data_IF_264263353132
#
_entry.id   IF_264263353132
#
_cell.length_a   1.000
_cell.length_b   1.000
_cell.length_c   1.000
_cell.angle_alpha   90.00
_cell.angle_beta   90.00
_cell.angle_gamma   90.00
#
_symmetry.space_group_name_H-M   'P 1'
#
loop_
_entity.id
_entity.type
_entity.pdbx_description
1 polymer ?
#
# COMPACT_ATOMS: atom_id res chain seq x y z
N UNK A 1 18.09 -9.39 -38.87
CA UNK A 1 16.85 -9.21 -37.96
C UNK A 1 16.46 -8.33 -37.85
N UNK A 2 15.36 -8.73 -37.94
CA UNK A 2 13.82 -7.36 -37.47
C UNK A 2 13.90 -6.77 -36.20
N UNK A 3 14.00 -5.83 -35.91
CA UNK A 3 13.25 -4.88 -34.68
C UNK A 3 12.52 -6.48 -33.55
N UNK A 4 11.40 -7.32 -34.47
CA UNK A 4 10.84 -7.54 -33.13
C UNK A 4 11.72 -8.95 -32.96
N UNK A 5 12.13 -10.18 -33.99
CA UNK A 5 13.32 -10.43 -33.65
C UNK A 5 14.57 -10.37 -32.88
N UNK A 6 14.76 -9.16 -32.69
CA UNK A 6 15.74 -8.68 -31.68
C UNK A 6 15.56 -8.40 -30.52
N UNK A 7 14.15 -7.82 -30.15
CA UNK A 7 13.30 -8.17 -28.55
C UNK A 7 13.24 -8.95 -28.30
N UNK A 8 12.85 -10.01 -29.42
CA UNK A 8 11.72 -11.58 -29.00
C UNK A 8 13.17 -12.34 -28.22
N UNK A 9 14.20 -11.97 -28.87
CA UNK A 9 15.67 -12.90 -28.47
C UNK A 9 16.35 -12.60 -27.20
N UNK A 10 16.24 -10.80 -27.30
CA UNK A 10 16.34 -9.96 -25.74
C UNK A 10 15.56 -10.72 -24.53
N UNK A 11 14.17 -10.53 -24.62
CA UNK A 11 13.34 -11.00 -23.67
C UNK A 11 13.57 -12.73 -23.52
N UNK A 12 14.22 -13.87 -24.28
CA UNK A 12 14.59 -14.74 -24.10
C UNK A 12 15.64 -15.13 -23.40
N UNK A 13 16.66 -14.18 -23.65
CA UNK A 13 18.09 -13.83 -23.07
C UNK A 13 17.72 -13.93 -21.87
N UNK A 14 17.16 -12.22 -21.39
CA UNK A 14 16.99 -12.16 -20.07
C UNK A 14 16.23 -13.11 -18.99
N UNK A 15 14.69 -13.87 -19.94
CA UNK A 15 14.09 -14.75 -18.89
C UNK A 15 14.82 -16.06 -18.49
N UNK A 16 15.87 -16.92 -19.51
CA UNK A 16 16.77 -17.80 -19.23
C UNK A 16 18.12 -17.67 -17.72
N UNK A 17 18.43 -16.32 -18.16
CA UNK A 17 19.05 -15.43 -17.15
C UNK A 17 18.65 -15.74 -15.81
N UNK A 18 17.44 -15.35 -15.63
CA UNK A 18 16.32 -15.29 -14.72
C UNK A 18 16.55 -16.91 -13.70
N UNK A 19 16.08 -17.30 -14.98
CA UNK A 19 15.69 -18.87 -14.93
C UNK A 19 16.93 -19.36 -13.95
N UNK A 20 18.16 -19.50 -14.53
CA UNK A 20 19.49 -20.27 -14.25
C UNK A 20 19.66 -19.54 -12.56
N UNK A 21 18.89 -18.83 -12.25
CA UNK A 21 19.51 -18.14 -10.78
C UNK A 21 18.76 -19.48 -9.81
N UNK A 22 17.95 -20.28 -10.17
CA UNK A 22 17.08 -21.42 -9.59
C UNK A 22 18.30 -22.10 -8.75
N UNK A 23 19.27 -22.32 -9.91
CA UNK A 23 20.83 -23.14 -9.91
C UNK A 23 21.64 -22.75 -9.33
N UNK A 24 21.16 -21.13 -9.12
CA UNK A 24 22.55 -20.69 -8.01
C UNK A 24 22.26 -20.50 -6.50
N UNK A 25 20.86 -21.12 -6.11
CA UNK A 25 20.41 -21.02 -4.96
C UNK A 25 21.18 -21.81 -3.73
N UNK A 26 21.66 -21.92 -3.04
CA UNK A 26 22.31 -22.60 -2.19
C UNK A 26 22.36 -22.20 -0.99
N UNK A 27 23.03 -22.39 0.11
CA UNK A 27 22.88 -22.24 1.96
C UNK A 27 23.30 -20.92 2.28
N UNK A 28 24.33 -19.96 1.38
CA UNK A 28 24.71 -18.90 1.41
C UNK A 28 23.51 -17.83 1.36
N UNK A 29 22.36 -18.30 -0.01
CA UNK A 29 21.10 -17.68 0.24
C UNK A 29 20.38 -17.93 1.72
N UNK A 30 20.43 -18.78 2.43
CA UNK A 30 19.74 -19.15 3.70
C UNK A 30 20.23 -18.15 4.97
N UNK A 31 21.61 -18.18 4.93
CA UNK A 31 22.77 -17.37 5.29
C UNK A 31 22.31 -15.99 5.38
N UNK A 32 22.22 -15.23 3.78
CA UNK A 32 22.03 -13.71 4.37
C UNK A 32 20.55 -13.44 4.21
N UNK A 33 19.75 -14.62 4.60
CA UNK A 33 18.21 -14.62 5.15
C UNK A 33 18.38 -14.05 6.53
N UNK A 34 18.71 -15.19 7.39
CA UNK A 34 18.92 -15.40 8.66
C UNK A 34 20.27 -13.96 9.08
N UNK A 35 20.94 -13.86 8.42
CA UNK A 35 21.83 -12.36 8.79
C UNK A 35 20.96 -11.10 8.75
N UNK A 36 19.70 -11.23 7.96
CA UNK A 36 18.68 -9.86 7.95
C UNK A 36 18.06 -9.96 9.12
N UNK A 37 17.42 -11.44 9.06
CA UNK A 37 16.71 -11.61 10.50
C UNK A 37 16.64 -11.25 12.19
N UNK A 38 18.03 -11.50 11.74
CA UNK A 38 19.03 -11.73 12.98
C UNK A 38 19.60 -10.12 13.78
N UNK A 39 19.48 -8.63 13.00
CA UNK A 39 20.02 -7.88 12.85
C UNK A 39 18.76 -6.96 13.92
N UNK A 40 19.09 -5.88 14.53
CA UNK A 40 18.68 -5.17 15.33
C UNK A 40 18.23 -3.75 14.05
N UNK A 41 18.85 -3.92 13.14
CA UNK A 41 18.97 -2.97 12.51
C UNK A 41 18.20 -2.43 11.04
N UNK A 42 19.13 -1.94 10.33
CA UNK A 42 18.08 -1.92 8.94
C UNK A 42 18.54 -2.70 7.78
N UNK A 43 18.46 -2.76 6.85
CA UNK A 43 19.04 -3.16 5.42
C UNK A 43 19.27 -1.83 4.45
N UNK A 44 20.88 -1.69 4.34
CA UNK A 44 21.63 -1.13 3.68
C UNK A 44 22.10 -1.31 2.23
N UNK A 45 21.12 -0.78 1.29
CA UNK A 45 21.51 -1.38 0.10
C UNK A 45 22.45 -0.53 -0.67
N UNK A 46 23.74 -0.94 -1.54
CA UNK A 46 24.59 0.05 -2.04
C UNK A 46 25.02 -0.84 -3.46
N UNK A 47 25.22 0.25 -4.14
CA UNK A 47 25.81 0.18 -5.58
C UNK A 47 26.36 1.28 -6.57
N UNK A 48 26.68 0.82 -7.74
CA UNK A 48 26.91 2.25 -8.19
C UNK A 48 26.43 1.67 -10.23
N UNK A 49 26.02 2.66 -10.53
CA UNK A 49 25.66 2.82 -11.69
C UNK A 49 23.97 2.16 -11.77
N UNK A 50 24.01 0.91 -12.96
CA UNK A 50 23.11 0.41 -13.06
C UNK A 50 22.88 -0.68 -12.02
N UNK A 51 23.41 -1.23 -11.12
CA UNK A 51 23.66 -1.86 -9.91
C UNK A 51 22.89 -1.19 -8.97
N UNK A 52 23.47 0.49 -8.72
CA UNK A 52 22.71 1.19 -7.50
C UNK A 52 21.55 1.65 -7.98
N UNK A 53 20.78 1.63 -9.51
CA UNK A 53 19.35 1.26 -9.56
C UNK A 53 18.54 0.29 -8.91
N UNK A 54 19.41 -1.19 -9.31
CA UNK A 54 18.54 -2.06 -8.75
C UNK A 54 18.79 -2.02 -7.29
N UNK A 55 20.27 -1.89 -6.82
CA UNK A 55 19.59 -1.93 -5.18
C UNK A 55 18.57 -1.18 -4.47
N UNK A 56 18.67 0.37 -5.38
CA UNK A 56 17.29 1.11 -4.54
C UNK A 56 15.95 0.58 -5.13
N UNK A 57 15.68 -0.35 -5.85
CA UNK A 57 14.35 -0.34 -6.16
C UNK A 57 14.33 -1.54 -4.94
N UNK A 58 15.28 -2.75 -4.78
CA UNK A 58 15.00 -4.06 -4.00
C UNK A 58 14.98 -3.26 -2.57
N UNK A 59 15.79 -1.79 -2.27
CA UNK A 59 15.43 -0.95 -0.87
C UNK A 59 13.87 -0.94 -0.88
N UNK A 60 13.36 -0.19 -1.75
CA UNK A 60 12.07 -0.38 -1.79
C UNK A 60 11.29 -1.04 -1.86
N UNK A 61 11.47 -1.93 -2.37
CA UNK A 61 10.49 -3.63 -2.35
C UNK A 61 10.84 -3.90 -0.82
N UNK A 62 11.79 -3.98 -0.40
CA UNK A 62 11.98 -4.72 1.28
C UNK A 62 11.14 -3.44 2.61
N UNK A 63 11.52 -2.45 1.84
CA UNK A 63 10.86 -1.33 2.58
C UNK A 63 9.51 -1.54 2.95
N UNK A 64 8.71 -1.64 1.72
CA UNK A 64 7.53 -1.60 1.08
C UNK A 64 7.08 -3.12 1.50
N UNK A 65 7.50 -4.35 1.74
CA UNK A 65 7.17 -5.89 2.02
C UNK A 65 7.21 -6.12 4.17
N UNK A 66 7.81 -4.95 4.27
CA UNK A 66 7.90 -5.03 6.26
C UNK A 66 9.54 -5.09 6.50
N UNK A 67 10.49 -4.91 5.55
CA UNK A 67 11.99 -4.88 5.98
C UNK A 67 12.29 -3.65 5.96
N UNK A 68 12.97 -2.92 6.89
CA UNK A 68 13.65 -1.71 7.33
C UNK A 68 14.46 -1.64 6.11
N UNK A 69 14.45 -0.55 5.43
CA UNK A 69 15.38 -0.80 3.94
C UNK A 69 15.77 0.76 3.54
N UNK A 70 16.96 1.29 3.21
CA UNK A 70 17.39 2.27 2.54
C UNK A 70 18.34 2.22 1.14
N UNK A 71 18.33 2.76 0.48
CA UNK A 71 19.54 2.90 -0.29
C UNK A 71 20.95 3.88 0.20
N UNK A 72 21.92 3.81 0.08
CA UNK A 72 23.53 4.86 0.41
C UNK A 72 24.11 4.84 -1.07
N UNK A 73 24.28 5.50 -1.38
CA UNK A 73 25.55 5.76 -2.43
C UNK A 73 26.69 5.48 -2.06
N UNK A 74 27.29 4.61 -2.90
CA UNK A 74 28.56 4.63 -2.24
C UNK A 74 29.47 5.32 -2.30
N UNK A 75 29.52 6.19 -3.18
CA UNK A 75 30.33 7.69 -3.52
C UNK A 75 30.23 9.02 -2.47
N UNK A 76 28.84 8.59 -2.09
CA UNK A 76 28.19 10.18 -1.24
C UNK A 76 28.88 8.80 0.49
N UNK A 77 29.30 7.66 0.46
CA UNK A 77 29.23 7.04 1.78
C UNK A 77 31.35 7.30 1.91
N UNK A 78 31.92 7.38 0.77
CA UNK A 78 33.05 7.99 0.97
C UNK A 78 33.06 9.41 1.40
N UNK A 79 31.82 10.47 1.24
CA UNK A 79 32.52 11.91 2.04
C UNK A 79 31.38 12.10 3.13
N UNK A 80 30.82 10.96 3.87
CA UNK A 80 30.15 11.35 5.63
C UNK A 80 29.11 10.37 5.38
N UNK A 81 28.02 9.62 4.59
CA UNK A 81 27.30 9.07 4.70
C UNK A 81 27.26 7.77 4.89
N UNK A 82 28.17 7.16 5.38
CA UNK A 82 28.55 5.70 6.14
C UNK A 82 28.34 6.17 8.05
N UNK A 83 27.89 7.52 8.41
CA UNK A 83 27.48 8.06 9.51
C UNK A 83 26.02 7.61 9.59
N UNK A 84 25.44 7.10 8.54
CA UNK A 84 24.00 6.06 8.53
C UNK A 84 23.84 4.79 8.84
N UNK A 85 25.29 4.10 8.93
CA UNK A 85 25.16 2.54 8.84
C UNK A 85 25.79 2.64 10.49
N UNK A 86 25.24 1.44 11.33
CA UNK A 86 25.80 1.22 12.68
C UNK A 86 26.02 -0.40 12.73
N UNK A 87 26.43 -0.84 13.80
CA UNK A 87 26.92 -2.13 13.86
C UNK A 87 25.80 -3.23 13.88
N UNK A 88 24.58 -2.71 13.71
CA UNK A 88 23.43 -3.46 14.16
C UNK A 88 22.74 -3.59 12.45
N UNK A 89 22.77 -2.78 11.97
CA UNK A 89 22.73 -2.94 10.34
C UNK A 89 23.02 -3.81 8.98
N UNK A 90 22.58 -4.29 8.25
CA UNK A 90 23.08 -5.22 7.33
C UNK A 90 23.37 -4.62 6.25
N UNK A 91 24.55 -4.67 6.01
CA UNK A 91 24.90 -3.99 4.14
C UNK A 91 24.79 -5.14 2.93
N UNK A 92 24.18 -4.69 1.12
CA UNK A 92 23.97 -5.63 0.85
C UNK A 92 24.71 -4.60 -0.57
N UNK A 93 25.61 -5.20 -0.71
CA UNK A 93 26.26 -4.73 -1.61
C UNK A 93 26.02 -5.25 -3.20
N UNK A 94 25.30 -4.31 -4.20
CA UNK A 94 25.47 -4.95 -5.33
C UNK A 94 26.77 -4.16 -6.31
N UNK A 95 27.35 -5.71 -7.21
CA UNK A 95 28.28 -5.23 -7.75
C UNK A 95 28.69 -6.63 -8.80
N UNK A 96 27.78 -6.44 -10.48
CA UNK A 96 28.36 -7.08 -11.22
C UNK A 96 29.54 -7.54 -11.55
N UNK A 97 30.57 -7.43 -11.23
CA UNK A 97 32.27 -7.67 -11.44
C UNK A 97 32.52 -8.09 -10.18
N UNK A 98 32.22 -7.57 -8.91
CA UNK A 98 32.44 -7.23 -7.50
C UNK A 98 33.87 -6.99 -7.53
N UNK A 99 34.24 -5.99 -8.38
CA UNK A 99 35.69 -5.14 -8.69
C UNK A 99 35.26 -3.63 -8.23
N UNK A 100 34.11 -3.28 -8.57
CA UNK A 100 33.45 -1.20 -8.38
C UNK A 100 33.86 -0.98 -7.35
N UNK A 101 35.01 0.11 -7.85
CA UNK A 101 35.79 0.58 -6.90
C UNK A 101 35.44 1.30 -5.79
N UNK A 102 34.05 2.17 -5.98
CA UNK A 102 33.22 3.12 -5.18
C UNK A 102 32.94 2.49 -4.17
N UNK A 103 32.49 1.15 -4.64
CA UNK A 103 32.07 -0.25 -3.90
C UNK A 103 33.40 -0.81 -2.35
N UNK A 104 33.99 -0.52 -2.97
CA UNK A 104 35.49 -1.63 -2.13
C UNK A 104 35.87 -0.64 -1.25
N UNK A 105 36.42 0.95 -2.19
CA UNK A 105 36.18 1.56 -1.09
C UNK A 105 35.75 2.09 -0.10
N UNK A 106 34.54 2.07 0.61
CA UNK A 106 33.42 1.54 1.78
C UNK A 106 33.84 0.48 2.58
N UNK A 107 34.29 -0.58 2.15
CA UNK A 107 34.26 -1.71 2.60
C UNK A 107 35.00 -2.08 4.37
N UNK A 108 36.52 -1.15 4.28
CA UNK A 108 37.66 -0.80 5.40
C UNK A 108 36.24 -0.27 6.55
N UNK A 109 35.57 0.49 6.02
CA UNK A 109 34.89 1.41 6.85
C UNK A 109 33.86 0.43 7.49
N UNK A 110 32.84 -0.21 6.31
CA UNK A 110 31.42 -1.00 6.65
C UNK A 110 32.29 -1.91 8.11
N UNK A 111 33.75 -2.86 8.24
CA UNK A 111 34.23 -2.93 8.57
C UNK A 111 34.81 -2.61 9.89
N UNK A 112 35.32 -1.29 9.94
CA UNK A 112 35.44 -0.63 11.47
C UNK A 112 33.76 -0.72 11.87
N UNK A 113 33.29 -0.25 11.27
CA UNK A 113 30.91 -0.24 12.17
C UNK A 113 30.75 -1.55 12.68
N UNK A 114 31.39 -2.71 12.05
CA UNK A 114 30.58 -3.98 12.45
C UNK A 114 29.81 -4.76 11.68
N UNK A 115 29.35 -3.64 10.57
CA UNK A 115 27.63 -3.95 9.84
C UNK A 115 28.26 -4.97 9.15
N UNK A 116 26.79 -6.27 9.43
CA UNK A 116 27.31 -7.43 8.27
C UNK A 116 27.41 -6.87 6.57
N UNK A 117 28.08 -7.72 5.94
CA UNK A 117 27.88 -7.56 4.79
C UNK A 117 27.44 -8.94 4.14
N UNK A 118 26.54 -8.31 3.08
CA UNK A 118 26.06 -9.71 2.10
C UNK A 118 26.36 -8.73 1.08
N UNK A 119 27.13 -9.47 -0.39
CA UNK A 119 27.32 -9.36 -1.46
C UNK A 119 26.57 -9.82 -2.71
N UNK A 120 25.57 -9.28 -3.58
CA UNK A 120 25.27 -9.19 -4.72
C UNK A 120 26.11 -9.28 -5.91
N UNK A 121 26.56 -10.41 -6.66
CA UNK A 121 28.09 -10.43 -7.60
C UNK A 121 27.72 -11.41 -8.60
N UNK A 122 28.24 -10.93 -9.66
CA UNK A 122 28.06 -11.88 -11.15
C UNK A 122 29.64 -12.78 -10.71
N UNK A 123 30.45 -12.58 -9.85
CA UNK A 123 31.68 -13.22 -10.20
C UNK A 123 32.40 -13.77 -8.20
N UNK A 124 31.71 -14.81 -8.06
CA UNK A 124 31.98 -15.23 -6.52
C UNK A 124 33.36 -15.15 -6.35
N UNK A 125 34.30 -15.02 -6.74
CA UNK A 125 35.78 -15.25 -6.95
C UNK A 125 36.07 -13.68 -6.57
N UNK A 126 35.55 -12.69 -6.27
CA UNK A 126 35.91 -11.10 -6.73
C UNK A 126 36.09 -10.46 -5.11
N UNK A 127 36.51 -9.47 -4.94
CA UNK A 127 37.01 -9.06 -3.98
C UNK A 127 36.09 -8.75 -2.78
N UNK A 128 35.03 -7.87 -3.50
CA UNK A 128 33.80 -7.93 -2.70
C UNK A 128 33.13 -9.23 -2.17
N UNK A 129 33.00 -10.59 -3.05
CA UNK A 129 32.77 -11.71 -2.50
C UNK A 129 33.81 -11.91 -0.82
N UNK A 130 34.51 -12.13 -1.20
CA UNK A 130 35.59 -12.57 -0.02
C UNK A 130 35.23 -11.65 0.74
N UNK A 131 35.71 -10.50 1.00
CA UNK A 131 34.91 -9.57 1.86
C UNK A 131 33.51 -9.82 2.90
N UNK A 132 32.58 -10.75 2.27
CA UNK A 132 31.21 -10.46 2.40
C UNK A 132 31.32 -11.48 3.96
N UNK A 133 30.24 -11.74 5.01
CA UNK A 133 29.59 -12.46 5.20
C UNK A 133 28.56 -13.69 4.87
N UNK A 134 27.98 -13.32 3.78
CA UNK A 134 27.30 -13.71 2.72
C UNK A 134 27.23 -13.86 1.40
N UNK A 135 27.56 -14.54 0.48
CA UNK A 135 27.49 -14.48 -1.48
C UNK A 135 26.49 -14.82 -2.29
N UNK A 136 25.37 -13.79 -2.53
CA UNK A 136 24.90 -14.30 -3.41
C UNK A 136 24.78 -14.26 -5.00
N UNK A 137 24.66 -15.40 -5.28
CA UNK A 137 25.22 -15.52 -7.12
C UNK A 137 24.17 -14.50 -8.12
N UNK A 138 24.66 -13.74 -8.80
CA UNK A 138 23.62 -12.99 -9.41
C UNK A 138 24.22 -13.16 -11.08
N UNK A 139 25.29 -14.42 -11.27
CA UNK A 139 25.91 -14.30 -12.34
C UNK A 139 25.31 -15.16 -13.44
N UNK A 140 25.43 -14.30 -15.04
CA UNK A 140 24.71 -14.83 -16.28
C UNK A 140 25.56 -15.29 -16.95
N UNK A 141 25.30 -16.13 -18.15
CA UNK A 141 25.78 -16.23 -18.93
C UNK A 141 26.51 -15.44 -20.10
N UNK A 142 25.79 -14.37 -20.37
CA UNK A 142 25.88 -13.63 -21.00
C UNK A 142 24.90 -12.01 -21.01
N UNK A 143 25.54 -10.95 -21.75
CA UNK A 143 24.27 -10.14 -21.78
C UNK A 143 23.54 -10.29 -22.87
N UNK A 144 22.41 -9.59 -22.91
CA UNK A 144 21.03 -9.99 -23.76
C UNK A 144 21.78 -8.58 -25.07
N UNK A 145 22.90 -7.98 -24.81
CA UNK A 145 22.88 -7.08 -26.37
C UNK A 145 23.93 -7.72 -27.22
N UNK A 146 24.39 -7.36 -28.17
CA UNK A 146 24.80 -8.29 -29.26
C UNK A 146 26.55 -7.92 -28.98
N UNK A 147 27.09 -6.92 -28.50
CA UNK A 147 28.28 -6.22 -27.70
C UNK A 147 28.69 -6.91 -26.57
N UNK A 148 27.52 -7.90 -25.56
CA UNK A 148 27.87 -7.64 -24.47
C UNK A 148 28.34 -6.59 -23.49
N UNK A 149 28.29 -5.71 -23.63
CA UNK A 149 28.65 -4.26 -23.53
C UNK A 149 27.50 -3.82 -22.52
N UNK A 150 26.07 -4.00 -22.34
CA UNK A 150 24.88 -3.15 -22.19
C UNK A 150 24.24 -4.07 -20.69
N UNK A 151 24.59 -3.55 -19.37
CA UNK A 151 24.31 -4.85 -18.43
C UNK A 151 22.43 -4.73 -18.56
N UNK A 152 21.85 -5.86 -18.79
CA UNK A 152 20.63 -5.98 -19.41
C UNK A 152 20.21 -7.33 -18.51
N UNK A 153 20.33 -8.90 -18.74
CA UNK A 153 20.82 -9.98 -18.31
C UNK A 153 21.00 -10.02 -16.98
N UNK A 154 22.61 -10.04 -16.79
CA UNK A 154 22.48 -9.19 -15.43
C UNK A 154 21.88 -8.67 -14.60
N UNK A 155 21.64 -7.28 -14.82
CA UNK A 155 20.62 -6.54 -14.10
C UNK A 155 19.07 -6.81 -13.73
N UNK A 156 18.69 -7.50 -14.95
CA UNK A 156 17.53 -8.48 -14.27
C UNK A 156 17.41 -9.41 -13.36
N UNK A 157 18.48 -10.22 -13.93
CA UNK A 157 18.98 -11.29 -12.98
C UNK A 157 19.15 -10.77 -11.29
N UNK A 158 19.98 -9.92 -11.29
CA UNK A 158 20.42 -9.17 -9.74
C UNK A 158 18.94 -8.39 -8.87
N UNK A 159 18.12 -8.30 -9.73
CA UNK A 159 17.05 -7.45 -9.80
C UNK A 159 15.59 -9.02 -9.12
N UNK A 160 15.84 -9.94 -10.31
CA UNK A 160 14.64 -10.98 -9.54
C UNK A 160 15.38 -11.37 -8.60
N UNK A 161 16.79 -12.11 -7.93
CA UNK A 161 17.29 -12.25 -6.61
C UNK A 161 16.90 -11.74 -5.39
N UNK A 162 17.09 -10.00 -5.51
CA UNK A 162 16.66 -9.09 -4.77
C UNK A 162 15.34 -9.39 -3.93
N UNK A 163 14.43 -9.65 -5.45
CA UNK A 163 12.83 -9.75 -5.45
C UNK A 163 12.67 -10.61 -4.38
N UNK A 164 13.17 -11.84 -4.89
CA UNK A 164 13.33 -13.27 -4.05
C UNK A 164 13.60 -13.43 -2.73
N UNK A 165 14.92 -12.39 -2.61
CA UNK A 165 15.11 -12.48 -0.89
C UNK A 165 14.14 -11.25 -0.17
N UNK A 166 13.68 -10.54 -0.94
CA UNK A 166 12.59 -9.68 -0.03
C UNK A 166 11.45 -10.36 0.18
N UNK A 167 10.70 -11.00 -0.39
CA UNK A 167 9.54 -11.30 -0.71
C UNK A 167 9.99 -13.02 0.40
N UNK A 168 11.26 -13.79 0.50
CA UNK A 168 10.93 -14.95 1.82
C UNK A 168 11.68 -14.22 2.70
N UNK A 169 11.84 -12.83 2.64
CA UNK A 169 11.74 -12.18 4.14
C UNK A 169 10.30 -11.83 4.70
N UNK A 170 9.71 -11.35 3.55
CA UNK A 170 8.01 -11.02 4.21
C UNK A 170 7.45 -12.31 4.64
N UNK A 171 7.83 -13.29 3.96
CA UNK A 171 6.66 -14.56 4.21
C UNK A 171 7.13 -15.12 5.59
N UNK A 172 8.77 -15.15 6.17
CA UNK A 172 9.34 -15.59 7.06
C UNK A 172 8.47 -14.36 8.29
N UNK A 173 8.55 -13.31 7.88
CA UNK A 173 8.13 -12.21 8.98
C UNK A 173 6.29 -12.27 9.21
N UNK A 174 5.69 -13.16 8.28
CA UNK A 174 4.13 -13.08 8.11
C UNK A 174 3.41 -11.99 7.78
N UNK A 175 4.05 -11.36 7.24
CA UNK A 175 3.73 -9.98 6.49
C UNK A 175 2.35 -9.98 6.04
N UNK A 176 1.47 -9.03 6.10
CA UNK A 176 -0.16 -9.35 5.49
C UNK A 176 -0.49 -8.04 4.84
N UNK A 177 -1.60 -8.41 4.30
CA UNK A 177 -2.21 -7.36 3.68
C UNK A 177 -2.51 -5.74 4.43
N UNK A 178 -2.49 -6.10 5.94
CA UNK A 178 -2.97 -5.16 6.58
C UNK A 178 -1.88 -4.31 6.55
N UNK A 179 -0.42 -4.87 6.87
CA UNK A 179 0.42 -4.43 6.98
C UNK A 179 0.58 -3.57 6.32
N UNK A 180 0.83 -4.38 4.84
CA UNK A 180 1.03 -3.61 3.64
C UNK A 180 0.40 -2.06 3.28
N UNK A 181 -0.97 -2.53 3.73
CA UNK A 181 -1.83 -1.22 3.76
C UNK A 181 -1.20 0.00 4.46
N UNK A 182 -0.62 -0.14 5.67
CA UNK A 182 -0.71 0.79 6.15
C UNK A 182 0.72 1.77 5.70
N UNK A 183 2.18 0.68 4.84
CA UNK A 183 3.15 0.97 4.21
C UNK A 183 2.82 2.14 2.64
N UNK A 184 1.56 1.72 2.71
CA UNK A 184 0.65 2.28 0.96
C UNK A 184 -1.15 3.34 1.28
N UNK A 185 -0.90 4.12 1.91
CA UNK A 185 -2.28 4.45 2.54
C UNK A 185 -2.59 5.04 1.26
N UNK A 186 -1.89 5.37 0.58
CA UNK A 186 -2.67 5.94 -0.53
C UNK A 186 -3.07 5.50 -1.85
N UNK A 187 -2.82 4.28 -1.87
CA UNK A 187 -2.95 2.95 -2.68
C UNK A 187 -4.87 2.78 -2.41
N UNK A 188 -5.24 1.94 -3.41
CA UNK A 188 -6.67 1.42 -3.33
C UNK A 188 -7.01 0.32 -2.53
N UNK A 189 -6.16 -0.21 -2.15
CA UNK A 189 -5.46 -1.37 -0.77
C UNK A 189 -5.78 -0.77 0.52
N UNK A 190 -4.42 -0.06 0.20
CA UNK A 190 -4.80 1.11 1.93
C UNK A 190 -5.71 1.79 1.74
N UNK A 191 -6.28 2.55 0.98
CA UNK A 191 -7.59 3.18 1.27
C UNK A 191 -8.66 2.51 1.62
N UNK A 192 -8.57 0.87 1.07
CA UNK A 192 -10.22 -0.42 1.46
C UNK A 192 -9.96 -0.61 2.97
N UNK A 193 -8.44 -0.79 3.92
CA UNK A 193 -8.04 -1.22 4.62
C UNK A 193 -8.31 -0.38 5.75
N UNK A 194 -8.41 1.18 5.74
CA UNK A 194 -7.32 2.01 6.36
C UNK A 194 -8.95 3.16 6.86
N UNK A 195 -9.23 3.19 5.96
CA UNK A 195 -10.24 4.58 5.92
C UNK A 195 -11.53 4.02 6.36
N UNK A 196 -11.87 4.97 7.59
CA UNK A 196 -12.62 4.78 8.26
C UNK A 196 -13.95 5.58 8.15
N UNK A 197 -15.55 5.27 8.18
CA UNK A 197 -16.30 6.13 8.01
C UNK A 197 -16.55 7.66 8.53
N UNK A 198 -15.81 7.68 9.50
CA UNK A 198 -15.71 8.84 10.42
C UNK A 198 -14.73 9.85 9.43
N UNK A 199 -13.72 9.52 8.56
CA UNK A 199 -13.22 9.89 7.65
C UNK A 199 -13.85 11.16 6.78
N UNK A 200 -14.45 9.95 6.54
CA UNK A 200 -15.39 10.47 4.65
C UNK A 200 -17.15 10.38 5.08
N UNK A 201 -17.31 10.59 6.30
CA UNK A 201 -19.12 10.93 6.83
C UNK A 201 -19.26 12.42 6.71
N UNK A 202 -20.25 13.31 6.22
CA UNK A 202 -20.31 14.55 6.63
C UNK A 202 -21.16 14.41 8.01
N UNK A 203 -20.35 15.80 8.93
CA UNK A 203 -20.68 15.93 10.28
C UNK A 203 -20.53 17.34 10.73
N UNK A 204 -20.81 17.30 11.49
CA UNK A 204 -21.18 18.54 12.32
C UNK A 204 -22.77 19.71 11.24
N UNK A 205 -21.81 20.93 11.06
CA UNK A 205 -22.80 21.67 10.26
C UNK A 205 -23.33 20.51 8.91
N UNK A 206 -22.43 19.97 8.55
CA UNK A 206 -22.79 19.12 6.89
C UNK A 206 -23.59 18.12 6.92
N UNK A 207 -24.04 17.44 8.49
CA UNK A 207 -24.61 16.39 8.98
C UNK A 207 -26.41 17.03 8.82
N UNK A 208 -26.77 16.05 7.52
CA UNK A 208 -28.27 16.63 7.10
C UNK A 208 -29.62 16.01 8.36
N UNK A 209 -29.48 16.69 9.64
CA UNK A 209 -30.35 16.18 10.69
C UNK A 209 -31.99 17.04 10.41
N UNK A 210 -33.05 16.82 11.30
CA UNK A 210 -34.40 17.07 11.07
C UNK A 210 -35.17 16.73 12.56
N UNK A 211 -35.56 17.78 13.32
CA UNK A 211 -36.53 17.29 14.26
C UNK A 211 -37.88 16.43 14.03
N UNK A 212 -37.95 15.04 14.97
CA UNK A 212 -39.42 14.07 14.10
C UNK A 212 -40.69 15.24 14.07
N UNK A 213 -40.79 16.12 14.61
CA UNK A 213 -41.95 17.32 14.51
C UNK A 213 -41.88 18.04 13.15
N UNK A 214 -40.54 18.34 12.66
CA UNK A 214 -40.45 19.21 11.91
C UNK A 214 -41.20 18.77 10.46
N UNK A 215 -42.07 19.74 9.52
CA UNK A 215 -42.37 19.03 8.39
C UNK A 215 -41.82 18.37 7.15
N UNK A 216 -42.77 17.63 6.52
CA UNK A 216 -41.47 17.07 4.94
C UNK A 216 -41.11 18.20 4.47
N UNK A 217 -41.64 19.51 4.27
CA UNK A 217 -41.04 20.32 3.42
C UNK A 217 -40.14 21.14 4.13
N UNK A 218 -39.76 21.26 5.07
CA UNK A 218 -38.75 21.18 5.89
C UNK A 218 -37.66 20.72 5.53
N UNK A 219 -37.80 18.84 6.36
CA UNK A 219 -36.65 18.00 5.35
C UNK A 219 -36.10 18.09 3.74
N UNK A 220 -37.09 18.65 2.95
CA UNK A 220 -37.07 19.06 1.37
C UNK A 220 -36.14 20.02 1.92
N UNK A 221 -36.31 20.91 2.37
CA UNK A 221 -35.04 22.15 2.39
C UNK A 221 -33.60 21.35 2.90
N UNK A 222 -33.64 20.57 4.05
CA UNK A 222 -32.52 20.36 4.25
C UNK A 222 -31.62 19.61 3.72
N UNK A 223 -32.73 18.57 3.23
CA UNK A 223 -32.13 17.41 2.04
C UNK A 223 -31.41 18.12 0.74
N UNK A 224 -32.05 19.59 0.50
CA UNK A 224 -31.21 19.69 -0.77
C UNK A 224 -30.30 20.57 -0.66
N UNK A 225 -29.66 21.44 0.38
CA UNK A 225 -28.87 22.10 1.43
C UNK A 225 -28.05 21.59 1.55
N UNK A 226 -28.03 19.91 1.87
CA UNK A 226 -26.72 19.13 2.15
C UNK A 226 -26.48 18.31 1.11
N UNK A 227 -27.57 18.62 0.08
CA UNK A 227 -27.02 17.50 -1.32
C UNK A 227 -27.24 16.13 -1.06
N UNK A 228 -27.59 15.12 -0.10
CA UNK A 228 -26.79 14.24 0.26
C UNK A 228 -28.16 13.26 0.08
N UNK A 229 -29.60 14.05 -0.51
CA UNK A 229 -30.84 13.18 -1.43
C UNK A 229 -31.90 12.33 0.43
N UNK A 230 -30.97 12.78 1.67
CA UNK A 230 -31.49 11.84 2.51
C UNK A 230 -30.91 12.84 4.23
N UNK A 231 -31.98 12.82 4.77
CA UNK A 231 -32.29 13.50 6.30
C UNK A 231 -32.13 12.34 7.51
N UNK A 232 -31.24 12.15 8.58
CA UNK A 232 -31.92 11.51 9.79
C UNK A 232 -32.89 12.58 10.43
N UNK A 233 -33.70 11.57 11.09
CA UNK A 233 -34.87 12.39 11.79
C UNK A 233 -34.79 11.95 13.14
N UNK A 234 -34.35 12.65 13.98
CA UNK A 234 -33.90 12.44 15.60
C UNK A 234 -34.87 12.89 16.55
N UNK A 235 -34.97 12.58 17.97
CA UNK A 235 -35.58 12.80 18.71
C UNK A 235 -34.32 14.18 19.07
N UNK A 236 -34.82 15.19 20.59
CA UNK A 236 -34.30 16.31 21.08
C UNK A 236 -32.92 16.12 21.48
N UNK A 237 -32.69 14.67 21.91
CA UNK A 237 -31.25 14.31 22.63
C UNK A 237 -30.47 14.08 21.45
N UNK A 238 -30.80 13.95 20.20
CA UNK A 238 -30.35 14.01 19.09
C UNK A 238 -29.94 12.54 18.44
N UNK A 239 -30.65 11.70 19.26
CA UNK A 239 -30.95 9.76 19.04
C UNK A 239 -32.02 9.95 17.89
N UNK A 240 -30.94 8.89 16.88
CA UNK A 240 -31.57 8.39 15.53
C UNK A 240 -33.28 7.85 15.28
N UNK A 241 -34.24 8.35 15.28
CA UNK A 241 -35.76 7.78 15.37
C UNK A 241 -35.76 7.11 13.91
N UNK A 242 -35.30 7.83 12.74
CA UNK A 242 -35.69 7.01 11.07
C UNK A 242 -35.05 8.08 10.43
N UNK A 243 -35.11 7.44 9.08
CA UNK A 243 -34.28 8.11 7.65
C UNK A 243 -35.83 8.56 6.96
N UNK A 244 -35.29 10.00 6.54
CA UNK A 244 -36.06 10.09 5.15
C UNK A 244 -35.78 10.31 3.68
N UNK A 245 -35.75 9.84 2.95
CA UNK A 245 -35.01 9.70 1.63
C UNK A 245 -36.01 10.75 0.34
N UNK A 246 -35.09 11.12 -0.73
CA UNK A 246 -36.00 11.80 -1.89
C UNK A 246 -37.28 10.49 -2.67
N UNK A 247 -36.46 9.47 -2.38
CA UNK A 247 -37.31 7.91 -2.51
C UNK A 247 -38.70 8.39 -1.85
N UNK A 248 -38.95 8.33 -0.45
CA UNK A 248 -40.14 8.63 0.28
C UNK A 248 -41.19 10.02 -0.07
N UNK A 249 -40.39 10.85 -0.37
CA UNK A 249 -40.97 11.87 -0.57
C UNK A 249 -41.62 11.73 -2.12
N UNK A 250 -40.70 11.56 -2.64
CA UNK A 250 -41.63 11.34 -4.36
C UNK A 250 -42.95 9.89 -4.34
N UNK A 251 -43.09 8.85 -3.27
CA UNK A 251 -43.90 8.38 -3.29
C UNK A 251 -44.93 8.67 -2.50
N UNK A 252 -44.50 9.61 -1.35
CA UNK A 252 -45.84 10.68 -0.64
C UNK A 252 -46.33 11.28 -1.65
N UNK A 253 -45.52 12.23 -2.17
CA UNK A 253 -46.33 13.48 -2.92
C UNK A 253 -47.45 12.45 -3.91
N UNK A 254 -47.59 10.89 -4.49
CA UNK A 254 -48.51 10.60 -5.12
C UNK A 254 -49.78 10.25 -4.08
N UNK A 255 -50.14 10.96 -2.75
CA UNK A 255 -50.99 10.94 -2.00
C UNK A 255 -51.74 12.17 -1.74
N UNK A 256 -51.05 13.06 -2.77
CA UNK A 256 -51.83 14.65 -2.67
C UNK A 256 -50.61 15.82 -1.79
N UNK A 257 -51.05 17.15 -1.85
CA UNK A 257 -49.90 17.82 -1.82
C UNK A 257 -49.69 18.09 -0.35
N UNK A 258 -50.92 17.50 0.84
CA UNK A 258 -51.35 17.75 2.20
C UNK A 258 -49.92 16.93 2.70
N UNK A 259 -48.90 15.94 1.91
CA UNK A 259 -48.22 15.44 2.54
C UNK A 259 -47.00 16.12 3.04
N UNK A 260 -46.44 17.27 2.16
CA UNK A 260 -45.96 17.98 2.55
C UNK A 260 -46.16 19.22 4.11
N UNK A 261 -47.20 18.63 4.55
CA UNK A 261 -47.83 19.45 6.25
C UNK A 261 -47.18 17.92 7.02
N UNK A 262 -47.50 17.02 6.80
CA UNK A 262 -46.93 16.21 7.68
C UNK A 262 -45.48 16.14 8.38
N UNK A 263 -45.83 15.93 9.89
CA UNK A 263 -45.05 15.54 10.76
C UNK A 263 -44.16 14.45 10.23
N UNK A 264 -42.45 14.43 10.24
CA UNK A 264 -41.36 13.47 9.22
C UNK A 264 -41.32 12.34 9.73
N UNK A 265 -41.78 12.58 11.24
CA UNK A 265 -42.11 11.11 11.71
C UNK A 265 -43.19 10.22 11.66
N UNK A 266 -44.17 10.56 10.97
CA UNK A 266 -45.34 10.34 10.55
C UNK A 266 -45.04 8.95 8.77
N UNK A 267 -43.84 9.54 7.93
CA UNK A 267 -43.60 9.67 6.94
C UNK A 267 -42.29 8.94 7.08
N UNK A 268 -41.39 8.85 7.73
CA UNK A 268 -39.74 8.46 8.30
C UNK A 268 -39.73 7.22 7.61
N UNK A 269 -38.87 6.10 6.99
CA UNK A 269 -38.57 5.14 7.19
C UNK A 269 -38.10 5.11 8.86
N UNK A 270 -38.70 4.02 9.49
CA UNK A 270 -38.66 3.30 10.67
C UNK A 270 -37.36 2.75 11.00
N UNK A 271 -36.73 2.46 12.21
CA UNK A 271 -35.19 1.82 11.89
C UNK A 271 -34.39 1.35 10.74
N UNK A 272 -33.65 2.51 10.30
CA UNK A 272 -32.94 2.37 8.90
C UNK A 272 -31.75 1.48 9.50
N UNK A 273 -31.18 0.86 8.28
CA UNK A 273 -29.56 0.49 8.41
C UNK A 273 -28.91 1.73 8.42
N UNK A 274 -27.92 1.22 9.63
CA UNK A 274 -26.83 2.70 10.40
C UNK A 274 -25.47 1.60 10.45
N UNK A 275 -24.55 2.79 10.47
CA UNK A 275 -23.15 2.25 10.66
C UNK A 275 -22.73 2.93 11.93
N UNK A 276 -21.63 2.40 12.65
CA UNK A 276 -20.58 3.27 13.92
C UNK A 276 -19.20 4.06 12.87
N UNK A 277 -19.17 5.07 13.01
CA UNK A 277 -18.10 5.75 12.49
C UNK A 277 -16.53 4.91 12.84
N UNK A 278 -15.96 4.18 13.65
CA UNK A 278 -14.77 2.94 13.59
C UNK A 278 -15.24 2.61 12.44
N UNK A 279 -15.57 2.15 11.77
CA UNK A 279 -16.45 0.93 10.73
C UNK A 279 -15.42 1.36 9.57
N UNK A 280 -14.86 0.75 8.96
CA UNK A 280 -14.63 1.05 7.30
C UNK A 280 -15.37 1.70 6.45
N UNK A 281 -14.35 2.31 5.35
CA UNK A 281 -15.70 2.83 4.79
C UNK A 281 -16.06 1.83 3.45
N UNK A 282 -14.97 0.55 3.80
CA UNK A 282 -15.70 -0.12 2.75
C UNK A 282 -16.32 -1.04 2.96
N UNK A 283 -16.81 -1.16 4.67
CA UNK A 283 -18.06 -2.19 5.23
C UNK A 283 -19.16 -1.05 4.51
N UNK A 284 -19.34 0.28 4.79
CA UNK A 284 -20.26 1.12 4.65
C UNK A 284 -20.92 0.90 3.05
N UNK A 285 -19.54 0.50 2.20
CA UNK A 285 -20.35 0.66 1.08
C UNK A 285 -20.99 -1.09 0.82
N UNK A 286 -19.82 -1.70 1.38
CA UNK A 286 -20.60 -3.37 1.01
C UNK A 286 -21.93 -3.51 2.20
N UNK A 287 -22.62 -2.98 3.07
CA UNK A 287 -24.07 -2.48 3.42
C UNK A 287 -24.65 -2.04 2.11
N UNK A 288 -24.08 -1.05 1.86
CA UNK A 288 -25.23 -0.25 0.74
C UNK A 288 -25.19 -1.27 -0.47
N UNK A 289 -24.50 -1.77 -0.68
CA UNK A 289 -24.92 -2.86 -1.98
C UNK A 289 -25.76 -3.58 -2.33
N UNK A 290 -25.17 -4.41 -0.73
CA UNK A 290 -25.97 -5.73 -0.24
C UNK A 290 -27.55 -5.27 0.25
N UNK A 291 -28.05 -3.89 0.68
CA UNK A 291 -28.92 -4.22 1.08
C UNK A 291 -29.99 -4.80 0.33
N UNK A 292 -31.40 -5.05 0.86
CA UNK A 292 -32.23 -5.61 0.18
C UNK A 292 -33.73 -4.90 0.61
N UNK A 293 -34.75 -4.50 -0.10
CA UNK A 293 -35.06 -5.80 -1.55
C UNK A 293 -33.65 -4.60 -2.33
N UNK A 294 -33.49 -3.41 -2.60
CA UNK A 294 -32.59 -2.44 -2.84
C UNK A 294 -31.61 -1.97 -2.48
N UNK A 295 -30.60 -1.75 -3.29
CA UNK A 295 -29.34 -0.90 -2.88
C UNK A 295 -29.86 0.19 -2.07
N UNK A 296 -29.03 1.01 -1.40
CA UNK A 296 -29.30 2.08 -0.36
C UNK A 296 -27.92 2.85 -0.90
N UNK A 297 -28.43 4.70 -1.09
CA UNK A 297 -27.38 5.21 -1.08
C UNK A 297 -26.64 6.23 0.14
N UNK A 298 -27.17 6.15 1.03
CA UNK A 298 -27.07 6.48 2.12
C UNK A 298 -27.20 5.37 3.00
N UNK A 299 -25.84 6.19 4.51
CA UNK A 299 -26.34 5.11 5.70
C UNK A 299 -25.91 6.78 6.50
N UNK A 300 -27.02 6.35 8.07
CA UNK A 300 -26.65 7.46 8.58
C UNK A 300 -25.51 6.62 10.13
N UNK A 301 -25.07 7.56 10.50
CA UNK A 301 -23.80 7.25 11.48
C UNK A 301 -24.17 7.69 12.90
N UNK A 302 -24.03 6.32 13.52
CA UNK A 302 -24.69 6.69 14.61
C UNK A 302 -23.49 6.71 15.95
N UNK A 303 -23.44 6.92 17.13
CA UNK A 303 -22.64 6.79 18.09
C UNK A 303 -23.18 5.84 18.90
N UNK A 304 -22.11 4.86 19.85
CA UNK A 304 -23.02 3.79 20.63
C UNK A 304 -24.00 4.46 21.53
N UNK A 305 -24.19 5.65 22.07
CA UNK A 305 -25.77 6.12 22.41
C UNK A 305 -27.07 6.54 21.48
N UNK A 306 -26.73 5.72 20.30
CA UNK A 306 -27.98 6.15 19.10
C UNK A 306 -27.97 7.26 18.71
N UNK A 307 -26.83 8.47 19.10
CA UNK A 307 -26.98 9.57 18.33
C UNK A 307 -26.68 9.78 17.01
N UNK A 308 -27.20 10.53 16.11
CA UNK A 308 -27.05 10.98 14.83
C UNK A 308 -26.02 11.58 14.64
N UNK A 309 -24.64 11.11 14.59
CA UNK A 309 -23.53 11.59 13.99
C UNK A 309 -22.93 11.92 13.00
N UNK A 310 -23.33 12.17 11.58
CA UNK A 310 -23.18 12.12 10.16
C UNK A 310 -24.31 11.11 9.36
N UNK A 311 -23.42 11.43 8.06
CA UNK A 311 -24.33 10.15 7.35
C UNK A 311 -23.20 10.03 5.95
N UNK A 312 -23.16 9.20 5.86
CA UNK A 312 -22.41 8.86 4.60
C UNK A 312 -22.72 8.12 3.28
N UNK A 313 -22.61 9.17 2.48
CA UNK A 313 -23.50 8.86 0.90
C UNK A 313 -21.98 8.07 -0.16
N UNK A 314 -23.19 7.05 -0.82
CA UNK A 314 -22.60 5.86 -1.66
C UNK A 314 -21.19 7.15 -2.71
N UNK A 315 -21.34 7.89 -2.93
CA UNK A 315 -20.52 8.81 -3.91
C UNK A 315 -19.13 8.85 -3.64
N UNK A 316 -19.53 9.56 -2.11
CA UNK A 316 -18.30 10.02 -1.42
C UNK A 316 -17.15 9.25 -1.47
N UNK A 317 -17.84 7.50 -1.07
CA UNK A 317 -16.81 6.47 -1.01
C UNK A 317 -16.27 5.76 -2.29
N UNK A 318 -17.20 6.19 -3.39
CA UNK A 318 -16.46 6.64 -5.03
C UNK A 318 -15.74 6.88 -4.98
N UNK A 319 -15.38 8.41 -4.95
CA UNK A 319 -14.51 9.56 -4.78
C UNK A 319 -13.74 9.48 -4.49
N UNK A 320 -13.45 8.62 -2.92
CA UNK A 320 -12.42 7.89 -2.09
C UNK A 320 -11.60 6.79 -3.16
N UNK A 321 -12.19 6.39 -4.06
CA UNK A 321 -11.63 5.01 -4.64
C UNK A 321 -11.62 3.56 -3.48
N UNK A 322 -13.35 3.76 -2.97
CA UNK A 322 -13.04 2.76 -2.37
C UNK A 322 -14.03 1.73 -3.16
N UNK A 323 -13.56 0.56 -3.61
CA UNK A 323 -14.05 -0.08 -4.43
C UNK A 323 -13.71 -1.49 -4.39
#
# INVERSE_FOLDING_TARGET
MSVIETASRVLRDEAAAVLSLVDHLDDEFEKAVCLIEASKGRVVLTGMGKSGHIARKVAATMASTGTPAFFLHPAEGIHGDLGMVTADDVVIAYSNSGETGEVLNILPSLKRIGAKLIAVVGKKNSTLAKNADAVLDAGVEKEADSLGLAPTSSTTAALALGDALAVSLMERHHFTADNFAVFHPGGSLGKRLLLTVEMVMHKGEDNPLIDEMASVKDALFVMTDKGLGAVSVTDREGRLLGLMTDGDVRRGLEKGEDFLLLPVRDVMTKSPMVISQQKLAAEALHIMEKHQPHPITVLPVCDEAGKAIGMVHITDLLRQGVM
#
